data_IF_336362462696
#
_entry.id   IF_336362462696
#
_cell.length_a   1.000
_cell.length_b   1.000
_cell.length_c   1.000
_cell.angle_alpha   90.00
_cell.angle_beta   90.00
_cell.angle_gamma   90.00
#
_symmetry.space_group_name_H-M   'P 1'
#
loop_
_entity.id
_entity.type
_entity.pdbx_description
1 polymer ?
#
# COMPACT_ATOMS: atom_id res chain seq x y z
N UNK A 1 53.72 -2.03 45.52
CA UNK A 1 53.56 -2.86 45.97
C UNK A 1 52.51 -2.57 45.85
N UNK A 2 50.69 -2.87 44.90
CA UNK A 2 50.36 -3.85 44.99
C UNK A 2 49.82 -4.12 43.88
N UNK A 3 50.19 -3.72 42.04
CA UNK A 3 49.21 -3.71 40.91
C UNK A 3 49.47 -4.26 39.91
N UNK A 4 50.64 -5.17 39.34
CA UNK A 4 51.32 -5.94 38.81
C UNK A 4 50.89 -7.45 38.90
N UNK A 5 50.72 -7.34 39.93
CA UNK A 5 50.41 -9.11 40.44
C UNK A 5 49.33 -9.01 40.02
N UNK A 6 48.51 -8.24 40.04
CA UNK A 6 46.91 -8.64 40.10
C UNK A 6 46.45 -8.75 38.40
N UNK A 7 47.22 -7.71 37.76
CA UNK A 7 47.03 -7.79 36.33
C UNK A 7 47.95 -9.21 35.87
N UNK A 8 48.94 -9.83 36.33
CA UNK A 8 49.78 -11.06 35.91
C UNK A 8 48.52 -12.29 36.09
N UNK A 9 47.89 -12.34 37.47
CA UNK A 9 47.40 -12.95 38.04
C UNK A 9 45.69 -13.34 36.59
N UNK A 10 45.33 -12.21 36.44
CA UNK A 10 44.36 -11.93 36.03
C UNK A 10 44.30 -11.97 34.73
N UNK A 11 45.64 -12.40 33.91
CA UNK A 11 45.82 -12.50 32.79
C UNK A 11 45.96 -14.42 32.34
N UNK A 12 46.28 -14.86 33.50
CA UNK A 12 46.55 -16.20 34.00
C UNK A 12 45.02 -17.08 33.94
N UNK A 13 44.55 -16.66 34.44
CA UNK A 13 42.60 -16.77 35.00
C UNK A 13 42.31 -16.92 33.96
N UNK A 14 42.40 -15.96 32.81
CA UNK A 14 41.76 -15.60 31.70
C UNK A 14 42.41 -16.59 30.66
N UNK A 15 43.22 -16.63 30.79
CA UNK A 15 43.96 -17.74 30.06
C UNK A 15 43.63 -18.97 30.22
N UNK A 16 43.60 -19.76 31.39
CA UNK A 16 42.84 -21.00 32.15
C UNK A 16 41.34 -20.80 31.43
N UNK A 17 40.79 -20.16 31.52
CA UNK A 17 39.54 -19.80 31.32
C UNK A 17 39.13 -20.20 30.04
N UNK A 18 39.85 -19.03 28.95
CA UNK A 18 39.87 -19.79 27.45
C UNK A 18 40.20 -21.32 27.22
N UNK A 19 41.06 -21.45 27.62
CA UNK A 19 41.78 -23.19 27.53
C UNK A 19 40.71 -23.80 27.60
N UNK A 20 39.87 -23.89 28.85
CA UNK A 20 38.91 -24.80 29.37
C UNK A 20 38.36 -24.67 28.71
N UNK A 21 37.19 -23.14 28.12
CA UNK A 21 36.34 -23.11 27.22
C UNK A 21 36.80 -23.63 25.86
N UNK A 22 37.66 -23.78 25.50
CA UNK A 22 37.98 -24.53 24.22
C UNK A 22 38.16 -25.81 24.30
N UNK A 23 38.64 -26.33 25.76
CA UNK A 23 38.73 -28.01 26.06
C UNK A 23 37.05 -28.23 25.78
N UNK A 24 35.82 -27.83 26.50
CA UNK A 24 34.80 -27.83 26.49
C UNK A 24 34.00 -27.45 24.39
N UNK A 25 34.20 -26.38 23.84
CA UNK A 25 34.08 -26.33 22.65
C UNK A 25 34.56 -27.43 21.59
N UNK A 26 35.98 -27.52 21.83
CA UNK A 26 36.16 -29.01 21.18
C UNK A 26 35.52 -30.17 21.19
N UNK A 27 34.92 -30.68 22.04
CA UNK A 27 34.42 -31.80 22.59
C UNK A 27 35.18 -32.98 23.49
N UNK A 28 34.67 -33.71 24.10
CA UNK A 28 35.68 -34.57 24.91
C UNK A 28 36.88 -35.09 24.54
N UNK A 29 37.64 -35.58 24.44
CA UNK A 29 39.19 -35.99 23.63
C UNK A 29 38.86 -37.52 23.81
N UNK A 30 39.41 -37.97 22.60
CA UNK A 30 38.90 -39.71 22.29
C UNK A 30 39.85 -40.16 23.45
N UNK A 31 41.16 -39.64 24.08
CA UNK A 31 41.68 -40.64 24.83
C UNK A 31 41.06 -40.32 26.66
N UNK A 32 40.29 -39.31 26.60
CA UNK A 32 39.60 -39.39 27.98
C UNK A 32 38.26 -40.07 28.17
N UNK A 33 37.64 -39.98 26.66
CA UNK A 33 36.86 -41.59 26.08
C UNK A 33 36.75 -42.69 26.35
N UNK A 34 38.34 -43.12 26.13
CA UNK A 34 38.79 -44.55 25.77
C UNK A 34 38.84 -44.82 27.37
N UNK A 35 39.49 -43.87 28.09
CA UNK A 35 40.19 -44.02 29.85
C UNK A 35 38.81 -44.24 30.42
N UNK A 36 37.69 -43.36 30.07
CA UNK A 36 36.33 -43.43 31.00
C UNK A 36 35.51 -44.68 30.41
N UNK A 37 36.22 -45.28 29.46
CA UNK A 37 34.98 -46.35 28.95
C UNK A 37 35.54 -47.59 29.08
N UNK A 38 37.23 -47.65 29.77
CA UNK A 38 37.68 -48.99 30.16
C UNK A 38 37.57 -48.90 31.52
N UNK A 39 37.56 -47.75 32.40
CA UNK A 39 37.21 -47.78 33.92
C UNK A 39 35.67 -48.52 34.35
N UNK A 40 34.73 -48.28 33.14
CA UNK A 40 33.55 -48.12 33.09
C UNK A 40 33.34 -49.88 32.64
N UNK A 41 34.05 -50.66 32.12
CA UNK A 41 34.11 -52.30 31.33
C UNK A 41 33.68 -52.30 29.64
N UNK A 42 33.26 -51.07 29.42
CA UNK A 42 32.74 -51.03 28.06
C UNK A 42 33.96 -51.08 26.95
N UNK A 43 33.07 -52.05 26.52
CA UNK A 43 34.31 -52.18 24.61
C UNK A 43 34.66 -51.45 23.85
N UNK A 44 36.07 -51.07 23.45
CA UNK A 44 36.52 -50.25 22.78
C UNK A 44 35.90 -49.69 21.35
N UNK A 45 35.37 -50.77 20.76
CA UNK A 45 34.46 -50.94 19.56
C UNK A 45 33.22 -50.22 19.69
N UNK A 46 32.70 -50.74 21.07
CA UNK A 46 31.50 -50.08 21.11
C UNK A 46 31.57 -48.58 21.23
N UNK A 47 32.41 -48.00 21.78
CA UNK A 47 32.09 -46.68 21.88
C UNK A 47 32.80 -45.71 20.84
N UNK A 48 33.70 -46.59 19.80
CA UNK A 48 33.60 -46.14 18.79
C UNK A 48 33.03 -45.75 17.55
N UNK A 49 31.63 -46.73 17.80
CA UNK A 49 30.63 -47.07 17.16
C UNK A 49 29.50 -45.76 17.59
N UNK A 50 29.25 -45.75 19.10
CA UNK A 50 28.74 -44.74 19.99
C UNK A 50 29.33 -43.08 19.50
N UNK A 51 30.49 -42.94 19.61
CA UNK A 51 31.12 -41.74 19.17
C UNK A 51 30.42 -41.43 17.31
N UNK A 52 30.78 -42.14 17.06
CA UNK A 52 30.37 -41.99 15.14
C UNK A 52 28.99 -41.78 15.27
N UNK A 53 28.04 -42.39 15.72
CA UNK A 53 26.67 -42.39 15.72
C UNK A 53 26.54 -40.65 16.38
N UNK A 54 26.91 -40.41 17.36
CA UNK A 54 27.01 -39.07 17.89
C UNK A 54 27.29 -38.09 17.07
N UNK A 55 28.65 -38.04 16.18
CA UNK A 55 28.98 -37.14 15.48
C UNK A 55 28.69 -36.78 14.09
N UNK A 56 27.87 -38.17 13.66
CA UNK A 56 27.11 -37.80 12.29
C UNK A 56 25.54 -37.48 13.23
N UNK A 57 24.91 -37.63 14.13
CA UNK A 57 23.70 -37.16 14.37
C UNK A 57 23.89 -35.48 14.77
N UNK A 58 25.33 -34.95 15.15
CA UNK A 58 25.25 -34.00 15.59
C UNK A 58 25.67 -33.06 13.84
N UNK A 59 26.28 -33.73 12.96
CA UNK A 59 26.49 -32.66 11.40
C UNK A 59 24.63 -32.67 11.03
N UNK A 60 23.83 -34.02 11.05
CA UNK A 60 22.80 -34.09 10.48
C UNK A 60 22.07 -32.76 11.77
N UNK A 61 22.16 -32.42 12.47
CA UNK A 61 21.89 -31.32 13.04
C UNK A 61 22.13 -30.25 12.72
N UNK A 62 23.16 -29.65 12.76
CA UNK A 62 23.94 -28.52 12.36
C UNK A 62 23.23 -27.90 10.66
N UNK A 63 23.34 -29.40 9.80
CA UNK A 63 22.97 -29.10 8.75
C UNK A 63 21.53 -28.74 8.78
N UNK A 64 20.62 -29.53 9.18
CA UNK A 64 19.36 -28.98 9.55
C UNK A 64 19.06 -27.50 10.17
N UNK A 65 19.47 -27.17 10.77
CA UNK A 65 19.71 -25.86 11.78
C UNK A 65 20.49 -24.78 10.63
N UNK A 66 21.07 -25.06 10.25
CA UNK A 66 21.68 -24.21 9.07
C UNK A 66 20.72 -24.08 8.08
N UNK A 67 20.11 -25.00 7.50
CA UNK A 67 18.98 -24.97 6.13
C UNK A 67 18.08 -24.25 6.67
N UNK A 68 17.43 -24.46 8.06
CA UNK A 68 16.18 -24.11 8.94
C UNK A 68 16.47 -22.17 8.90
N UNK A 69 17.58 -21.63 9.06
CA UNK A 69 17.78 -20.06 9.55
C UNK A 69 18.45 -19.86 8.12
N UNK A 70 18.85 -20.44 6.89
CA UNK A 70 18.82 -19.90 5.26
C UNK A 70 17.41 -19.68 5.13
N UNK A 71 16.76 -20.81 5.20
CA UNK A 71 15.22 -20.85 4.89
C UNK A 71 14.53 -19.89 5.09
N UNK A 72 14.79 -19.82 6.49
CA UNK A 72 14.22 -18.59 7.80
C UNK A 72 14.56 -16.95 6.79
N UNK A 73 15.92 -16.81 6.39
CA UNK A 73 16.28 -15.16 5.84
C UNK A 73 15.86 -15.31 4.54
N UNK A 74 15.60 -16.54 4.05
CA UNK A 74 14.65 -16.46 2.43
C UNK A 74 13.52 -16.23 3.08
N UNK A 75 13.10 -16.53 3.10
CA UNK A 75 11.06 -16.25 3.71
C UNK A 75 11.10 -15.01 4.22
N UNK A 76 11.42 -14.68 4.99
CA UNK A 76 11.68 -12.98 5.48
C UNK A 76 12.32 -12.26 4.25
N UNK A 77 13.13 -12.34 3.71
CA UNK A 77 13.60 -11.75 2.55
C UNK A 77 12.44 -11.58 1.42
N UNK A 78 11.73 -13.07 0.93
CA UNK A 78 10.53 -12.89 -0.06
C UNK A 78 9.83 -12.28 0.70
N UNK A 79 9.37 -12.10 1.88
CA UNK A 79 7.99 -11.34 2.30
C UNK A 79 8.67 -9.50 2.63
N UNK A 80 9.57 -9.45 3.01
CA UNK A 80 9.90 -7.60 2.68
C UNK A 80 9.48 -7.14 1.28
N UNK A 81 10.71 -8.16 -0.08
CA UNK A 81 10.44 -7.82 -1.28
C UNK A 81 8.62 -7.96 -1.72
N UNK A 82 8.36 -8.79 -1.22
CA UNK A 82 7.05 -8.86 -1.45
C UNK A 82 6.05 -7.52 -0.61
N UNK A 83 6.45 -7.04 0.77
CA UNK A 83 5.64 -5.67 1.26
C UNK A 83 5.85 -4.44 0.53
N UNK A 84 7.14 -4.21 -0.10
CA UNK A 84 7.79 -2.95 -0.99
C UNK A 84 7.01 -3.37 -2.33
N UNK A 85 6.85 -4.57 -2.96
CA UNK A 85 6.08 -4.81 -4.32
C UNK A 85 4.31 -4.31 -3.79
N UNK A 86 3.73 -4.46 -3.24
CA UNK A 86 2.73 -3.91 -2.82
C UNK A 86 2.58 -2.78 -1.81
N UNK A 87 3.20 -2.44 -1.35
CA UNK A 87 3.58 -0.73 -1.24
C UNK A 87 3.41 0.10 -2.54
N UNK A 88 4.38 -0.01 -3.41
CA UNK A 88 4.52 0.62 -4.49
C UNK A 88 3.04 0.45 -5.25
N UNK A 89 2.54 -0.69 -5.40
CA UNK A 89 1.01 -0.56 -6.04
C UNK A 89 0.39 0.37 -5.45
N UNK A 90 0.20 0.53 -4.33
CA UNK A 90 -0.94 0.90 -3.57
C UNK A 90 -0.51 2.72 -3.71
N UNK A 91 0.71 2.76 -3.55
CA UNK A 91 1.09 4.19 -3.54
C UNK A 91 1.18 4.47 -4.98
N UNK A 92 0.87 4.30 -6.34
CA UNK A 92 0.48 4.21 -7.56
C UNK A 92 -0.86 4.28 -7.77
N UNK A 93 -1.88 3.80 -7.29
CA UNK A 93 -3.23 3.52 -7.10
C UNK A 93 -3.68 4.61 -6.25
N UNK A 94 -3.29 4.82 -4.94
CA UNK A 94 -3.61 6.77 -4.36
C UNK A 94 -4.13 7.49 -5.32
N UNK A 95 -2.20 7.52 -5.89
CA UNK A 95 -1.36 8.55 -6.91
C UNK A 95 -2.55 8.81 -8.34
N UNK A 96 -2.87 7.76 -8.52
CA UNK A 96 -4.07 7.86 -9.46
C UNK A 96 -5.56 8.63 -9.35
N UNK A 97 -5.71 7.99 -8.15
CA UNK A 97 -7.25 8.69 -7.55
C UNK A 97 -7.44 9.99 -6.77
N UNK A 98 -6.33 10.17 -6.41
CA UNK A 98 -5.58 11.88 -6.21
C UNK A 98 -6.01 12.55 -7.91
N UNK A 99 -4.85 12.43 -8.74
CA UNK A 99 -5.10 12.96 -9.75
C UNK A 99 -6.76 12.51 -10.82
N UNK A 100 -6.96 11.68 -10.82
CA UNK A 100 -8.81 11.22 -11.12
C UNK A 100 -9.37 12.70 -10.03
N UNK A 101 -9.27 12.46 -8.97
CA UNK A 101 -10.43 13.80 -8.05
C UNK A 101 -10.30 14.87 -9.04
N UNK A 102 -8.61 15.78 -9.22
CA UNK A 102 -8.61 17.03 -9.60
C UNK A 102 -9.17 16.92 -10.81
N UNK A 103 -8.71 16.14 -11.76
CA UNK A 103 -9.36 16.35 -13.17
C UNK A 103 -10.98 16.87 -13.16
N UNK A 104 -11.82 15.60 -11.73
CA UNK A 104 -13.37 16.22 -12.20
C UNK A 104 -13.51 17.34 -11.24
N UNK A 105 -12.53 17.62 -10.06
CA UNK A 105 -12.73 19.26 -9.76
C UNK A 105 -12.70 20.60 -10.61
N UNK A 106 -11.83 19.84 -11.58
CA UNK A 106 -11.56 20.86 -13.25
C UNK A 106 -12.61 21.10 -13.96
N UNK A 107 -13.00 20.25 -13.93
CA UNK A 107 -14.84 19.89 -14.91
C UNK A 107 -15.23 20.84 -14.55
N UNK A 108 -16.04 20.52 -13.24
CA UNK A 108 -16.79 20.88 -12.01
C UNK A 108 -16.40 22.30 -11.81
N UNK A 109 -15.36 23.17 -11.82
CA UNK A 109 -15.24 24.62 -11.79
C UNK A 109 -15.22 25.46 -12.86
N UNK A 110 -14.97 24.69 -14.39
CA UNK A 110 -15.15 25.15 -15.48
C UNK A 110 -16.54 24.98 -16.09
N UNK A 111 -17.22 24.36 -15.57
CA UNK A 111 -18.82 24.20 -15.05
C UNK A 111 -19.10 25.58 -14.36
N UNK A 112 -18.78 25.73 -13.34
CA UNK A 112 -19.21 26.96 -12.59
C UNK A 112 -18.97 28.34 -13.43
N UNK A 113 -17.90 28.36 -14.28
CA UNK A 113 -17.51 29.51 -14.77
C UNK A 113 -18.96 29.47 -16.18
N UNK A 114 -19.74 28.97 -16.25
CA UNK A 114 -20.79 28.92 -17.39
C UNK A 114 -22.17 29.71 -16.71
N UNK A 115 -22.03 29.79 -15.22
CA UNK A 115 -23.16 30.09 -14.75
C UNK A 115 -23.36 31.65 -14.77
N UNK A 116 -22.36 32.39 -14.81
CA UNK A 116 -22.25 33.80 -14.79
C UNK A 116 -22.73 33.64 -16.15
N UNK A 117 -22.38 33.31 -17.32
CA UNK A 117 -22.93 33.59 -19.16
C UNK A 117 -24.68 32.93 -18.91
N UNK A 118 -25.06 32.51 -18.04
CA UNK A 118 -26.46 31.98 -18.01
C UNK A 118 -26.92 33.65 -17.44
N UNK A 119 -26.41 33.36 -16.41
CA UNK A 119 -27.08 34.61 -15.80
C UNK A 119 -26.96 36.28 -16.69
N UNK A 120 -26.35 36.06 -17.46
CA UNK A 120 -26.20 37.53 -18.43
C UNK A 120 -27.60 37.42 -19.77
N UNK A 121 -27.37 35.87 -20.06
CA UNK A 121 -28.47 35.13 -20.73
C UNK A 121 -29.62 35.42 -20.33
N UNK A 122 -30.25 35.40 -19.05
CA UNK A 122 -31.40 35.47 -18.34
C UNK A 122 -32.02 36.93 -18.23
N UNK A 123 -30.69 37.91 -18.02
CA UNK A 123 -31.08 39.29 -17.83
C UNK A 123 -31.17 39.90 -19.34
N UNK A 124 -30.98 39.25 -20.21
CA UNK A 124 -31.52 40.02 -21.67
C UNK A 124 -32.50 39.32 -22.16
N UNK A 125 -32.75 38.13 -21.74
CA UNK A 125 -33.76 36.90 -21.97
C UNK A 125 -35.56 38.34 -22.32
N UNK A 126 -36.49 38.15 -23.01
CA UNK A 126 -37.31 38.58 -22.74
C UNK A 126 -38.21 37.63 -21.87
N UNK A 127 -39.38 38.28 -21.09
CA UNK A 127 -40.29 37.80 -19.84
C UNK A 127 -40.31 36.34 -20.52
N UNK A 128 -41.04 36.16 -21.56
CA UNK A 128 -41.26 34.98 -21.39
C UNK A 128 -40.14 33.33 -21.89
N UNK A 129 -39.10 33.57 -22.19
CA UNK A 129 -38.11 33.15 -22.67
C UNK A 129 -36.89 33.43 -21.23
N UNK A 130 -36.68 34.59 -20.15
CA UNK A 130 -36.07 34.41 -18.90
C UNK A 130 -36.83 33.44 -18.10
N UNK A 131 -38.33 33.21 -18.18
CA UNK A 131 -38.40 31.68 -16.99
C UNK A 131 -38.02 30.74 -16.92
N UNK A 132 -37.95 30.31 -18.60
CA UNK A 132 -37.23 28.98 -19.09
C UNK A 132 -36.00 28.88 -18.54
N UNK A 133 -35.28 30.12 -18.74
CA UNK A 133 -33.68 29.64 -18.85
C UNK A 133 -33.34 30.23 -17.16
N UNK A 134 -34.41 30.71 -16.56
CA UNK A 134 -34.39 30.78 -14.72
C UNK A 134 -34.35 29.46 -14.54
N UNK A 135 -35.16 28.68 -15.28
CA UNK A 135 -35.26 27.04 -14.52
C UNK A 135 -33.81 26.07 -14.61
N UNK A 136 -33.24 26.16 -15.96
CA UNK A 136 -31.83 26.09 -16.03
C UNK A 136 -30.90 26.36 -15.45
N UNK A 137 -31.06 27.92 -15.07
CA UNK A 137 -29.96 28.28 -14.07
C UNK A 137 -30.42 27.81 -12.19
N UNK A 138 -31.31 27.40 -12.16
CA UNK A 138 -31.79 27.00 -10.72
C UNK A 138 -31.46 25.82 -10.37
N UNK A 139 -31.75 24.79 -11.48
CA UNK A 139 -31.72 23.67 -11.72
C UNK A 139 -29.69 23.29 -11.74
N UNK A 140 -28.78 23.94 -12.90
CA UNK A 140 -27.39 24.29 -12.44
C UNK A 140 -26.60 24.59 -11.19
N UNK A 141 -27.45 25.70 -10.57
CA UNK A 141 -27.15 25.74 -9.37
C UNK A 141 -27.20 24.65 -8.22
N UNK A 142 -28.54 23.89 -8.53
CA UNK A 142 -28.85 22.96 -7.50
C UNK A 142 -28.41 21.52 -7.49
N UNK A 143 -27.91 21.35 -8.40
CA UNK A 143 -26.99 20.11 -8.73
C UNK A 143 -25.96 20.15 -8.10
N UNK A 144 -25.86 19.26 -7.16
CA UNK A 144 -24.52 18.51 -6.83
C UNK A 144 -23.60 18.07 -7.48
N UNK A 145 -23.45 18.75 -8.66
CA UNK A 145 -22.91 18.17 -9.58
C UNK A 145 -22.78 16.85 -10.46
N UNK A 146 -24.04 16.48 -10.38
CA UNK A 146 -24.53 15.78 -11.25
C UNK A 146 -25.27 15.94 -12.30
N UNK A 147 -25.13 15.79 -13.16
CA UNK A 147 -25.02 15.42 -14.54
C UNK A 147 -27.15 15.11 -14.80
N UNK A 148 -27.21 14.17 -14.16
CA UNK A 148 -29.29 13.96 -14.40
C UNK A 148 -29.75 15.26 -14.00
N UNK A 149 -29.64 15.79 -13.30
CA UNK A 149 -30.52 16.80 -12.39
C UNK A 149 -30.52 18.15 -13.51
N UNK A 150 -29.74 18.20 -14.06
CA UNK A 150 -30.10 19.97 -15.19
C UNK A 150 -30.17 19.20 -16.48
N UNK A 151 -29.81 17.74 -16.71
CA UNK A 151 -30.64 17.11 -18.53
C UNK A 151 -32.28 17.16 -18.45
N UNK A 152 -32.97 17.28 -17.74
CA UNK A 152 -34.23 17.44 -18.00
C UNK A 152 -34.83 18.66 -18.46
N UNK A 153 -34.10 19.75 -17.82
CA UNK A 153 -34.69 21.43 -17.45
C UNK A 153 -33.72 21.69 -18.95
N UNK A 154 -32.33 21.32 -19.39
CA UNK A 154 -32.28 21.78 -21.36
C UNK A 154 -32.58 20.69 -22.24
N UNK A 155 -33.27 19.64 -22.12
CA UNK A 155 -33.93 19.42 -22.97
C UNK A 155 -35.54 19.95 -23.07
N UNK A 156 -35.86 20.41 -22.35
CA UNK A 156 -36.98 21.11 -22.26
C UNK A 156 -36.65 22.25 -22.88
N UNK A 157 -35.43 23.18 -22.47
CA UNK A 157 -35.21 24.41 -23.24
C UNK A 157 -34.76 23.93 -24.77
N UNK A 158 -34.23 23.18 -24.89
CA UNK A 158 -34.25 23.22 -26.17
C UNK A 158 -35.31 22.35 -27.49
N UNK A 159 -35.93 22.15 -26.65
CA UNK A 159 -37.63 21.66 -27.47
C UNK A 159 -37.87 22.78 -28.13
N UNK A 160 -38.11 24.01 -27.53
CA UNK A 160 -38.76 24.91 -27.25
C UNK A 160 -38.92 25.98 -28.66
N UNK A 161 -39.29 26.06 -29.24
CA UNK A 161 -39.49 27.07 -30.74
C UNK A 161 -38.58 28.33 -30.53
N UNK A 162 -39.08 28.88 -29.36
CA UNK A 162 -38.65 30.12 -29.08
C UNK A 162 -36.79 30.57 -29.03
N UNK A 163 -36.28 29.47 -28.90
CA UNK A 163 -34.86 29.27 -28.73
C UNK A 163 -33.88 28.78 -30.35
N UNK A 164 -34.89 28.33 -30.93
CA UNK A 164 -34.22 27.75 -32.40
C UNK A 164 -33.22 28.80 -32.90
N UNK A 165 -33.86 30.00 -33.05
CA UNK A 165 -32.72 31.03 -34.08
C UNK A 165 -32.16 31.71 -32.84
N UNK A 166 -32.21 31.12 -31.94
CA UNK A 166 -31.01 32.09 -30.94
C UNK A 166 -29.59 30.93 -30.98
N UNK A 167 -28.97 31.42 -31.75
CA UNK A 167 -27.68 31.16 -31.81
C UNK A 167 -26.39 30.97 -30.70
N UNK A 168 -26.54 32.22 -29.83
CA UNK A 168 -25.94 32.52 -28.12
C UNK A 168 -26.38 31.95 -27.30
N UNK A 169 -27.49 31.38 -27.36
CA UNK A 169 -28.48 30.34 -26.17
C UNK A 169 -27.98 28.99 -26.23
N UNK A 170 -28.53 28.52 -27.87
CA UNK A 170 -27.94 27.18 -28.56
C UNK A 170 -26.85 26.92 -28.20
N UNK A 171 -25.84 27.63 -28.16
CA UNK A 171 -24.04 27.29 -28.11
C UNK A 171 -23.73 27.63 -26.60
N UNK A 172 -24.58 28.12 -25.77
CA UNK A 172 -24.16 28.20 -24.29
C UNK A 172 -25.09 26.40 -23.75
N UNK A 173 -25.83 26.35 -24.23
CA UNK A 173 -26.97 24.91 -23.75
C UNK A 173 -25.83 23.66 -24.23
N UNK A 174 -25.47 23.91 -25.21
CA UNK A 174 -24.57 22.50 -26.04
C UNK A 174 -22.90 22.58 -25.06
N UNK A 175 -22.46 24.04 -24.86
CA UNK A 175 -20.92 24.06 -23.85
C UNK A 175 -21.62 23.34 -22.21
N UNK A 176 -22.92 23.68 -21.69
CA UNK A 176 -23.12 22.95 -20.71
C UNK A 176 -23.51 21.97 -20.85
N UNK A 177 -23.71 20.98 -21.92
CA UNK A 177 -24.20 19.84 -21.93
C UNK A 177 -23.07 19.08 -22.59
N UNK A 178 -22.04 19.53 -22.84
CA UNK A 178 -20.72 19.33 -23.15
C UNK A 178 -20.03 18.78 -21.79
N UNK A 179 -20.05 19.85 -20.90
CA UNK A 179 -19.35 19.73 -19.61
C UNK A 179 -20.40 18.96 -18.82
N UNK A 180 -21.76 18.70 -18.79
CA UNK A 180 -22.10 17.77 -18.17
C UNK A 180 -21.64 16.44 -18.45
N UNK A 181 -21.40 16.06 -19.82
CA UNK A 181 -20.71 15.03 -20.49
C UNK A 181 -19.39 14.33 -19.92
N UNK A 182 -19.18 15.57 -19.78
CA UNK A 182 -17.45 15.20 -18.98
C UNK A 182 -17.48 15.12 -17.66
N UNK A 183 -18.17 16.06 -17.10
CA UNK A 183 -18.22 15.31 -15.58
C UNK A 183 -18.91 13.89 -15.36
N UNK A 184 -19.50 13.35 -16.36
CA UNK A 184 -19.98 12.24 -16.44
C UNK A 184 -19.14 10.89 -15.96
N UNK A 185 -18.06 11.28 -17.31
CA UNK A 185 -17.24 10.36 -18.02
C UNK A 185 -15.82 10.33 -16.46
N UNK A 186 -15.45 12.02 -16.28
CA UNK A 186 -14.06 11.85 -15.11
C UNK A 186 -15.17 11.29 -14.04
N UNK A 187 -16.26 11.54 -13.30
CA UNK A 187 -16.57 10.62 -12.25
C UNK A 187 -16.56 8.79 -12.42
N UNK A 188 -16.96 9.12 -13.41
CA UNK A 188 -17.04 7.17 -13.93
C UNK A 188 -15.35 6.60 -13.77
N UNK A 189 -14.54 7.50 -14.12
CA UNK A 189 -12.96 7.17 -14.43
C UNK A 189 -12.58 7.42 -12.65
N UNK A 190 -12.58 8.41 -11.88
CA UNK A 190 -12.58 8.18 -10.42
C UNK A 190 -13.44 6.93 -10.18
N UNK A 191 -14.29 6.62 -10.11
CA UNK A 191 -15.03 5.46 -9.34
C UNK A 191 -13.98 4.19 -9.76
N UNK A 192 -13.81 3.69 -11.06
CA UNK A 192 -12.68 3.03 -11.02
C UNK A 192 -11.71 2.79 -10.67
N UNK A 193 -11.08 4.09 -10.68
CA UNK A 193 -9.71 3.89 -9.65
C UNK A 193 -9.61 4.05 -8.46
N UNK A 194 -11.01 4.53 -7.75
CA UNK A 194 -11.44 4.21 -6.92
C UNK A 194 -11.55 2.28 -6.27
N UNK A 195 -12.15 2.32 -7.15
CA UNK A 195 -12.21 0.76 -6.23
C UNK A 195 -11.36 -0.06 -7.07
N UNK A 196 -10.23 0.50 -7.96
CA UNK A 196 -8.96 -0.61 -7.95
C UNK A 196 -8.05 -0.33 -6.75
N UNK A 197 -8.40 1.47 -6.33
CA UNK A 197 -7.21 1.44 -5.13
C UNK A 197 -7.90 0.86 -3.71
N UNK A 198 -9.46 0.54 -3.25
CA UNK A 198 -9.91 -0.03 -2.61
C UNK A 198 -10.34 -2.00 -2.29
N UNK A 199 -9.59 -2.00 -4.01
CA UNK A 199 -8.96 -3.52 -3.84
C UNK A 199 -8.07 -3.81 -3.57
N UNK A 200 -6.43 -2.90 -3.43
CA UNK A 200 -5.36 -3.12 -3.27
C UNK A 200 -5.49 -2.75 -1.65
N UNK A 201 -5.99 -1.77 -1.17
CA UNK A 201 -6.08 -0.75 -0.20
C UNK A 201 -6.48 -2.21 1.35
N UNK A 202 -7.52 -2.91 0.66
CA UNK A 202 -8.04 -4.35 1.44
C UNK A 202 -7.44 -5.99 1.35
N UNK A 203 -6.07 -6.03 0.76
CA UNK A 203 -5.72 -6.87 0.68
C UNK A 203 -4.42 -7.38 1.95
N UNK A 204 -4.19 -8.54 2.32
CA UNK A 204 -3.11 -8.40 3.06
C UNK A 204 -1.71 -8.34 2.32
N UNK A 205 -0.83 -7.72 3.12
CA UNK A 205 -0.15 -7.45 4.24
C UNK A 205 -0.57 -6.27 4.15
N UNK A 206 -0.78 -5.46 3.19
CA UNK A 206 -1.03 -3.73 2.93
C UNK A 206 -2.32 -3.69 4.40
N UNK A 207 -3.40 -4.18 4.11
CA UNK A 207 -4.14 -4.02 4.68
C UNK A 207 -3.89 -3.64 6.51
N UNK A 208 -3.37 -3.82 6.85
CA UNK A 208 -2.24 -3.98 8.11
C UNK A 208 -1.74 -2.73 8.48
N UNK A 209 -0.47 -2.29 7.32
CA UNK A 209 0.40 -1.38 7.22
C UNK A 209 0.02 -0.23 6.77
N UNK A 210 -1.28 0.18 5.94
CA UNK A 210 -1.75 1.13 5.19
C UNK A 210 -1.94 2.38 6.03
N UNK A 211 -2.69 1.89 7.69
CA UNK A 211 -3.02 2.99 8.60
C UNK A 211 -1.46 3.54 9.25
N UNK A 212 -0.38 3.08 9.07
CA UNK A 212 1.01 3.46 9.57
C UNK A 212 1.73 4.43 8.31
N UNK A 213 1.41 4.17 7.24
CA UNK A 213 1.71 4.70 6.42
C UNK A 213 0.85 5.91 5.80
N UNK A 214 -0.22 5.94 6.46
CA UNK A 214 -0.67 7.57 6.41
C UNK A 214 -1.96 7.41 5.36
N UNK A 215 -2.16 6.51 5.01
CA UNK A 215 -3.20 6.19 3.51
C UNK A 215 -4.65 5.82 4.39
N UNK A 216 -6.03 6.66 3.39
CA UNK A 216 -7.01 5.44 3.82
C UNK A 216 -7.67 4.99 3.99
N UNK A 217 -8.82 4.41 4.82
CA UNK A 217 -9.87 3.46 4.67
C UNK A 217 -10.17 3.09 2.98
N UNK A 218 -10.37 4.05 2.24
CA UNK A 218 -11.28 3.57 1.19
C UNK A 218 -10.50 4.81 1.06
N UNK A 219 -11.26 5.01 -0.63
CA UNK A 219 -10.81 5.75 -1.39
C UNK A 219 -12.42 7.16 -1.20
N UNK A 220 -11.93 8.58 -0.61
CA UNK A 220 -12.86 9.42 -0.65
C UNK A 220 -14.30 9.50 -1.09
N UNK A 221 -15.29 9.47 -1.42
CA UNK A 221 -16.17 9.57 -1.93
C UNK A 221 -16.51 11.11 -2.78
N UNK A 222 -16.94 11.18 -3.93
CA UNK A 222 -16.86 12.84 -4.69
C UNK A 222 -18.53 13.13 -3.96
#
# INVERSE_FOLDING_TARGET
MDKRFEQEEAQEVIREAVRLQQEYEEGVSQQVLEQSAAELGIEPERLREAVRRVEQERERRARIRRNTLIALGVAALLMVLNLLYSHFALNSAWAEVQMRKAQVENVIQRRQELIPRLESLVQQANAAQRKQLQQVLDALRQSDHSAQSVRPALEHLLADPAFRSDRFTLALMYEITGAENRIAVERKRYAEAAARYNRIASRFPIVLARPLLGYPAQAPRL
#
